data_IF_634901216307
#
_entry.id   IF_634901216307
#
_cell.length_a   1.000
_cell.length_b   1.000
_cell.length_c   1.000
_cell.angle_alpha   90.00
_cell.angle_beta   90.00
_cell.angle_gamma   90.00
#
_symmetry.space_group_name_H-M   'P 1'
#
loop_
_entity.id
_entity.type
_entity.pdbx_description
1 polymer ?
#
# COMPACT_ATOMS: atom_id res chain seq x y z
N UNK A 1 -12.16 -14.90 3.43
CA UNK A 1 -11.38 -14.56 2.06
C UNK A 1 -10.07 -14.24 2.14
N UNK A 2 -9.82 -13.01 2.92
CA UNK A 2 -8.31 -13.02 3.16
C UNK A 2 -7.16 -14.12 3.46
N UNK A 3 -7.58 -15.06 3.99
CA UNK A 3 -7.06 -16.33 4.57
C UNK A 3 -6.41 -17.38 3.06
N UNK A 4 -7.32 -17.43 2.25
CA UNK A 4 -7.08 -18.14 1.47
C UNK A 4 -6.22 -17.28 0.35
N UNK A 5 -5.99 -16.47 0.31
CA UNK A 5 -4.70 -15.51 -0.52
C UNK A 5 -3.20 -15.86 0.14
N UNK A 6 -3.51 -15.87 1.42
CA UNK A 6 -2.19 -15.55 2.11
C UNK A 6 -2.11 -17.39 2.90
N UNK A 7 -2.51 -18.36 1.88
CA UNK A 7 -2.15 -19.65 2.69
C UNK A 7 -2.23 -20.23 3.73
N UNK A 8 -2.08 -19.15 5.02
CA UNK A 8 -2.06 -19.51 5.90
C UNK A 8 -3.06 -18.77 7.27
N UNK A 9 -3.93 -19.79 7.72
CA UNK A 9 -5.12 -19.15 8.53
C UNK A 9 -4.15 -18.14 9.79
N UNK A 10 -3.28 -19.31 10.07
CA UNK A 10 -2.31 -18.90 11.47
C UNK A 10 -1.79 -17.46 11.16
N UNK A 11 -0.88 -17.41 9.84
CA UNK A 11 -0.35 -16.09 9.30
C UNK A 11 -1.23 -14.85 9.60
N UNK A 12 -2.25 -15.02 8.93
CA UNK A 12 -3.11 -14.30 8.58
C UNK A 12 -3.50 -13.64 10.23
N UNK A 13 -4.05 -14.15 11.04
CA UNK A 13 -4.13 -13.91 12.55
C UNK A 13 -3.30 -13.07 13.05
N UNK A 14 -1.47 -13.85 12.69
CA UNK A 14 -0.22 -13.08 13.36
C UNK A 14 -0.28 -11.58 12.70
N UNK A 15 -0.73 -11.58 11.34
CA UNK A 15 -0.82 -10.32 10.47
C UNK A 15 -1.95 -8.67 11.33
N UNK A 16 -2.67 -9.34 11.24
CA UNK A 16 -4.04 -8.86 12.00
C UNK A 16 -3.40 -8.49 13.45
N UNK A 17 -2.89 -9.22 14.52
CA UNK A 17 -2.33 -8.88 15.87
C UNK A 17 -1.45 -8.03 15.51
N UNK A 18 -0.13 -8.21 14.79
CA UNK A 18 1.00 -7.51 14.64
C UNK A 18 0.47 -5.60 14.12
N UNK A 19 -0.01 -5.90 13.35
CA UNK A 19 -0.37 -4.82 12.24
C UNK A 19 -1.59 -3.68 13.00
N UNK A 20 -2.63 -4.32 14.12
CA UNK A 20 -3.47 -3.89 14.66
C UNK A 20 -2.75 -2.83 16.15
N UNK A 21 -1.59 -3.63 16.77
CA UNK A 21 -0.36 -3.09 17.90
C UNK A 21 0.86 -2.56 17.27
N UNK A 22 0.93 -1.53 16.31
CA UNK A 22 2.61 -1.19 15.88
C UNK A 22 3.11 -0.46 17.48
N UNK A 23 4.26 -1.40 17.66
CA UNK A 23 5.24 -0.97 18.87
C UNK A 23 4.86 -1.47 20.04
N UNK A 24 3.76 -2.56 19.91
CA UNK A 24 3.46 -3.54 21.07
C UNK A 24 4.66 -4.96 20.34
N UNK A 25 5.35 -5.66 21.57
CA UNK A 25 6.07 -6.36 21.40
C UNK A 25 5.63 -7.77 22.32
N UNK A 26 5.38 -8.94 21.66
CA UNK A 26 4.68 -10.19 22.17
C UNK A 26 5.67 -11.48 22.47
N UNK A 27 5.46 -12.15 23.42
CA UNK A 27 6.23 -13.55 23.47
C UNK A 27 5.32 -14.53 22.86
N UNK A 28 6.04 -15.70 22.49
CA UNK A 28 4.88 -16.59 21.78
C UNK A 28 4.23 -17.25 22.42
N UNK A 29 3.57 -17.37 23.85
CA UNK A 29 2.81 -17.92 24.42
C UNK A 29 1.41 -17.17 25.02
N UNK A 30 1.90 -15.62 24.58
CA UNK A 30 1.31 -14.44 24.42
C UNK A 30 0.04 -14.51 23.40
N UNK A 31 0.85 -14.52 22.31
CA UNK A 31 0.36 -14.62 20.60
C UNK A 31 -0.28 -16.32 20.89
N UNK A 32 0.14 -17.30 21.00
CA UNK A 32 -0.88 -18.23 20.75
C UNK A 32 -2.20 -17.91 22.03
N UNK A 33 -1.93 -17.37 22.76
CA UNK A 33 -3.55 -17.12 23.35
C UNK A 33 -4.56 -16.12 23.14
N UNK A 34 -3.54 -15.32 22.59
CA UNK A 34 -4.22 -13.92 21.82
C UNK A 34 -5.22 -14.14 20.24
N UNK A 35 -4.59 -14.98 19.40
CA UNK A 35 -4.70 -15.93 18.37
C UNK A 35 -5.55 -17.16 18.12
N UNK A 36 -5.30 -17.77 19.62
CA UNK A 36 -6.60 -18.90 19.55
C UNK A 36 -5.57 -20.48 18.62
N UNK A 37 -4.34 -20.21 18.20
CA UNK A 37 -3.68 -21.22 17.43
C UNK A 37 -2.86 -22.25 18.35
N UNK A 38 -2.57 -23.58 17.69
CA UNK A 38 -1.04 -24.10 17.84
C UNK A 38 0.16 -23.42 18.50
N UNK A 39 0.76 -23.64 19.15
CA UNK A 39 2.11 -22.93 19.52
C UNK A 39 3.12 -23.19 18.49
N UNK A 40 3.22 -24.51 18.16
CA UNK A 40 4.14 -25.24 17.30
C UNK A 40 3.62 -24.35 15.74
N UNK A 41 2.60 -24.07 15.18
CA UNK A 41 2.06 -23.38 14.02
C UNK A 41 2.76 -21.94 14.15
N UNK A 42 1.78 -21.64 15.26
CA UNK A 42 2.39 -20.33 15.79
C UNK A 42 4.12 -19.91 15.63
N UNK A 43 4.90 -20.38 16.10
CA UNK A 43 6.46 -20.72 16.06
C UNK A 43 6.46 -20.75 14.99
N UNK A 44 6.58 -21.75 13.66
CA UNK A 44 6.69 -21.79 12.22
C UNK A 44 6.07 -20.91 11.16
N UNK A 45 5.32 -19.92 11.51
CA UNK A 45 4.98 -18.69 10.96
C UNK A 45 5.29 -17.49 11.45
N UNK A 46 6.19 -17.41 12.85
CA UNK A 46 6.71 -16.54 13.26
C UNK A 46 8.26 -16.37 12.79
N UNK A 47 9.00 -17.40 12.62
CA UNK A 47 9.99 -17.43 12.02
C UNK A 47 9.64 -17.44 10.48
N UNK A 48 8.95 -17.55 9.66
CA UNK A 48 8.99 -17.08 7.63
C UNK A 48 8.88 -15.64 8.37
N UNK A 49 8.07 -15.02 8.99
CA UNK A 49 7.60 -13.82 9.17
C UNK A 49 9.08 -12.86 9.61
N UNK A 50 9.62 -13.52 10.06
CA UNK A 50 10.94 -12.98 10.72
C UNK A 50 12.10 -13.03 9.61
N UNK A 51 12.43 -14.30 8.87
CA UNK A 51 12.85 -14.28 7.80
C UNK A 51 12.26 -13.24 6.29
N UNK A 52 11.54 -13.19 6.53
CA UNK A 52 10.74 -12.32 5.58
C UNK A 52 11.03 -10.51 5.51
N UNK A 53 11.80 -10.44 7.09
CA UNK A 53 11.56 -8.92 7.59
C UNK A 53 10.51 -7.92 8.22
N UNK A 54 9.09 -8.96 8.07
CA UNK A 54 7.93 -8.24 8.57
C UNK A 54 7.85 -8.30 10.02
N UNK A 55 8.55 -8.94 10.76
CA UNK A 55 8.90 -8.98 12.23
C UNK A 55 10.36 -9.14 12.46
N UNK A 56 10.51 -7.68 13.45
CA UNK A 56 11.74 -8.23 14.46
C UNK A 56 11.72 -9.26 15.30
N UNK A 57 12.78 -9.39 16.35
CA UNK A 57 12.70 -10.01 17.42
C UNK A 57 13.91 -9.41 18.49
N UNK A 58 13.47 -9.58 19.39
CA UNK A 58 14.27 -9.10 20.31
C UNK A 58 14.05 -10.04 21.54
N UNK A 59 15.75 -10.30 22.22
CA UNK A 59 15.11 -10.90 23.76
C UNK A 59 15.71 -9.96 24.88
N UNK A 60 14.51 -10.32 25.70
CA UNK A 60 14.68 -9.92 27.24
C UNK A 60 14.22 -10.61 28.39
N UNK A 61 14.95 -10.69 29.34
CA UNK A 61 14.73 -11.32 30.29
C UNK A 61 14.34 -13.32 29.62
N UNK A 62 15.07 -13.57 29.07
CA UNK A 62 15.08 -15.12 28.55
C UNK A 62 14.42 -15.54 27.63
N UNK A 63 13.21 -14.52 27.21
CA UNK A 63 12.23 -14.69 26.73
C UNK A 63 12.52 -13.78 25.17
N UNK A 64 11.74 -14.12 24.11
CA UNK A 64 12.13 -14.09 22.77
C UNK A 64 10.20 -13.39 22.28
N UNK A 65 11.28 -11.82 22.23
CA UNK A 65 9.67 -11.27 21.62
C UNK A 65 10.15 -10.48 20.46
N UNK A 66 8.76 -10.29 19.79
CA UNK A 66 7.86 -10.05 18.49
C UNK A 66 7.71 -8.74 17.93
N UNK A 67 7.86 -7.98 17.23
CA UNK A 67 7.31 -6.88 16.84
C UNK A 67 7.59 -6.52 15.55
N UNK A 68 6.45 -5.89 15.05
CA UNK A 68 6.12 -5.70 13.79
C UNK A 68 7.09 -4.49 13.28
N UNK A 69 8.15 -4.90 12.16
CA UNK A 69 9.24 -3.78 11.70
C UNK A 69 7.76 -2.98 10.98
N UNK A 70 8.33 -1.69 11.51
CA UNK A 70 7.69 -0.50 10.66
C UNK A 70 8.77 -0.19 9.54
N UNK A 71 9.74 -0.67 9.41
CA UNK A 71 11.03 -0.17 8.10
C UNK A 71 10.71 -1.11 7.08
N UNK A 72 9.85 -2.04 7.10
CA UNK A 72 9.34 -3.02 6.37
C UNK A 72 9.00 -2.50 5.02
N UNK A 73 9.46 -2.96 3.86
CA UNK A 73 9.36 -2.03 2.61
C UNK A 73 7.53 -1.98 2.59
N UNK A 74 6.85 -3.04 2.85
CA UNK A 74 5.50 -3.65 2.15
C UNK A 74 4.87 -2.91 3.44
N UNK A 75 5.13 -2.80 4.88
CA UNK A 75 4.46 -2.28 5.83
C UNK A 75 3.14 -1.45 5.62
N UNK A 76 3.16 -0.09 5.05
CA UNK A 76 2.11 0.55 4.61
C UNK A 76 0.53 -0.35 3.81
N UNK A 77 1.51 -0.82 2.88
CA UNK A 77 0.28 -1.70 1.84
C UNK A 77 -0.12 -2.68 3.01
N UNK A 78 0.48 -3.38 3.45
CA UNK A 78 -0.26 -4.79 5.03
C UNK A 78 -0.69 -4.01 5.76
N UNK A 79 -0.33 -2.76 6.26
CA UNK A 79 -1.40 -2.25 7.03
C UNK A 79 -2.97 -2.11 6.67
N UNK A 80 -2.47 -1.75 5.21
CA UNK A 80 -3.99 -0.92 5.07
C UNK A 80 -4.67 -2.35 4.73
N UNK A 81 -4.68 -3.30 4.21
CA UNK A 81 -5.04 -4.56 3.81
C UNK A 81 -5.68 -5.36 5.64
N UNK A 82 -4.74 -5.17 6.21
CA UNK A 82 -5.43 -5.98 7.72
C UNK A 82 -5.96 -4.80 8.80
N UNK A 83 -6.28 -3.69 8.30
CA UNK A 83 -6.89 -2.92 9.50
C UNK A 83 -8.21 -2.51 8.63
N UNK A 84 -8.26 -2.50 7.42
CA UNK A 84 -9.90 -1.99 6.75
C UNK A 84 -10.79 -3.21 6.87
N UNK A 85 -10.59 -3.84 7.30
CA UNK A 85 -11.79 -5.04 7.50
C UNK A 85 -13.32 -4.68 8.22
N UNK A 86 -13.51 -3.26 8.43
CA UNK A 86 -14.53 -2.92 8.49
C UNK A 86 -15.29 -2.29 7.26
N UNK A 87 -15.20 -3.11 5.61
CA UNK A 87 -15.92 -2.82 4.85
C UNK A 87 -17.68 -2.80 4.81
N UNK A 88 -18.22 -2.95 5.94
CA UNK A 88 -19.49 -3.22 6.12
C UNK A 88 -20.25 -2.20 5.96
N UNK A 89 -19.13 -0.64 5.90
CA UNK A 89 -19.56 0.96 6.02
C UNK A 89 -19.27 2.19 5.35
N UNK A 90 -18.43 1.72 4.69
CA UNK A 90 -17.68 2.76 3.61
C UNK A 90 -18.34 2.72 2.49
N UNK A 91 -19.10 3.88 2.56
CA UNK A 91 -19.61 4.06 1.28
C UNK A 91 -18.11 4.69 0.66
N UNK A 92 -18.19 4.60 -0.89
CA UNK A 92 -16.99 4.92 -1.75
C UNK A 92 -16.16 5.96 -1.24
N UNK A 93 -15.39 5.89 -0.04
CA UNK A 93 -14.80 7.28 0.18
C UNK A 93 -13.93 8.18 -1.28
N UNK A 94 -13.88 9.15 -1.64
CA UNK A 94 -14.06 10.07 -2.68
C UNK A 94 -12.20 9.85 -1.95
N UNK A 95 -11.52 9.79 -3.22
CA UNK A 95 -9.89 9.36 -2.41
C UNK A 95 -9.25 11.04 -2.29
N UNK A 96 -9.50 10.95 -0.91
CA UNK A 96 -8.77 12.53 -0.34
C UNK A 96 -7.86 12.45 -0.19
N UNK A 97 -6.88 13.11 -0.84
CA UNK A 97 -5.60 13.42 -1.12
C UNK A 97 -4.48 13.57 0.39
N UNK A 98 -4.32 12.76 0.75
CA UNK A 98 -3.39 12.77 1.93
C UNK A 98 -2.13 12.20 1.63
N UNK A 99 -1.16 12.40 1.95
CA UNK A 99 0.57 11.75 1.92
C UNK A 99 0.92 11.60 0.09
N UNK A 100 1.35 12.46 -0.28
CA UNK A 100 2.60 12.08 -1.39
C UNK A 100 3.53 13.12 -1.10
N UNK A 101 4.01 13.18 -0.14
CA UNK A 101 5.42 13.92 0.03
C UNK A 101 6.05 13.66 -1.35
N UNK A 102 6.27 14.97 -2.08
CA UNK A 102 7.07 14.85 -3.15
C UNK A 102 6.87 15.91 -3.89
N UNK A 103 7.62 17.20 -4.29
CA UNK A 103 7.16 17.92 -4.98
C UNK A 103 7.29 18.06 -7.04
N UNK A 104 6.59 16.51 -6.91
CA UNK A 104 6.88 15.87 -8.44
C UNK A 104 5.29 15.50 -8.76
N UNK A 105 4.32 15.52 -7.94
CA UNK A 105 2.94 15.08 -8.42
C UNK A 105 1.76 16.05 -8.77
N UNK A 106 2.12 17.59 -8.92
CA UNK A 106 0.98 18.25 -9.90
C UNK A 106 0.57 18.07 -10.82
N UNK A 107 1.48 17.53 -11.43
CA UNK A 107 1.12 17.73 -13.25
C UNK A 107 -0.43 16.33 -12.75
N UNK A 108 -0.51 15.00 -12.28
CA UNK A 108 -1.39 14.24 -12.08
C UNK A 108 -2.79 15.26 -11.41
N UNK A 109 -2.48 15.77 -10.26
CA UNK A 109 -3.73 16.96 -9.91
C UNK A 109 -4.02 17.62 -11.15
N UNK A 110 -3.51 17.88 -12.14
CA UNK A 110 -4.06 18.75 -13.34
C UNK A 110 -4.73 18.17 -14.05
N UNK A 111 -3.72 16.98 -14.51
CA UNK A 111 -4.70 16.02 -15.25
C UNK A 111 -6.29 15.12 -14.87
N UNK A 112 -6.25 15.28 -13.55
CA UNK A 112 -7.64 15.09 -12.99
C UNK A 112 -8.57 15.74 -12.67
N UNK A 113 -8.21 17.17 -12.67
CA UNK A 113 -8.83 18.38 -13.04
C UNK A 113 -9.46 18.65 -13.76
N UNK A 114 -9.38 18.45 -15.47
CA UNK A 114 -10.01 17.91 -16.69
C UNK A 114 -11.17 18.07 -16.79
N UNK A 115 -12.64 19.29 -17.11
CA UNK A 115 -13.60 19.75 -17.24
C UNK A 115 -13.89 18.35 -17.99
N UNK A 116 -14.87 17.90 -18.01
CA UNK A 116 -15.79 16.80 -18.96
C UNK A 116 -14.62 15.84 -19.71
N UNK A 117 -13.44 15.22 -18.90
CA UNK A 117 -12.37 14.11 -19.06
C UNK A 117 -13.59 13.50 -18.37
N UNK A 118 -13.73 11.88 -19.16
CA UNK A 118 -14.10 10.89 -18.36
C UNK A 118 -13.25 9.69 -18.16
N UNK A 119 -12.01 9.45 -18.72
CA UNK A 119 -10.99 8.39 -18.36
C UNK A 119 -9.97 9.19 -18.93
N UNK A 120 -8.52 8.83 -18.28
CA UNK A 120 -7.26 9.95 -18.48
C UNK A 120 -6.22 8.29 -17.93
N UNK A 121 -5.69 8.45 -18.91
CA UNK A 121 -4.89 7.28 -18.46
C UNK A 121 -3.23 7.95 -19.02
N UNK A 122 -2.39 7.92 -17.83
CA UNK A 122 -0.64 8.19 -18.32
C UNK A 122 -0.12 6.83 -18.41
N UNK A 123 0.87 6.57 -19.28
CA UNK A 123 1.63 5.84 -19.74
C UNK A 123 2.89 6.05 -20.11
N UNK A 124 4.05 5.15 -20.67
CA UNK A 124 5.06 5.59 -21.29
C UNK A 124 6.04 6.38 -20.45
N UNK A 125 6.40 7.70 -20.95
CA UNK A 125 7.62 8.30 -20.05
C UNK A 125 7.04 8.98 -18.57
N UNK A 126 5.58 8.76 -18.48
CA UNK A 126 4.90 9.24 -17.30
C UNK A 126 5.03 8.51 -16.05
N UNK A 127 5.20 6.98 -16.51
CA UNK A 127 5.05 6.13 -15.57
C UNK A 127 6.63 5.32 -16.05
N UNK A 128 7.22 4.80 -14.71
CA UNK A 128 8.22 4.46 -14.50
C UNK A 128 8.41 3.01 -14.85
N UNK A 129 8.96 2.37 -16.08
CA UNK A 129 9.32 1.00 -16.21
C UNK A 129 7.66 0.51 -17.65
N UNK A 130 7.54 1.81 -18.38
CA UNK A 130 5.97 1.48 -19.09
C UNK A 130 6.82 1.16 -20.36
N UNK A 131 6.67 0.33 -21.35
CA UNK A 131 6.86 0.45 -22.66
C UNK A 131 5.68 0.72 -23.54
N UNK A 132 5.02 1.71 -23.15
CA UNK A 132 4.06 2.47 -24.13
C UNK A 132 5.06 3.37 -24.86
N UNK A 133 3.90 3.30 -26.36
CA UNK A 133 4.52 4.58 -26.87
C UNK A 133 3.77 5.33 -27.09
N UNK A 134 2.88 5.68 -26.02
CA UNK A 134 1.59 6.78 -26.05
C UNK A 134 2.11 6.78 -24.34
N UNK A 135 1.97 7.83 -23.85
CA UNK A 135 2.47 9.41 -22.78
C UNK A 135 0.93 8.92 -22.15
N UNK A 136 0.20 9.61 -22.86
CA UNK A 136 -1.66 9.81 -22.36
C UNK A 136 -2.83 9.69 -22.95
N UNK A 137 -3.30 8.99 -22.58
CA UNK A 137 -4.78 9.02 -23.33
C UNK A 137 -5.73 9.71 -22.20
N UNK A 138 -6.68 11.12 -23.14
CA UNK A 138 -8.04 11.26 -22.72
C UNK A 138 -8.85 10.74 -23.61
N UNK A 139 -9.86 10.27 -22.70
CA UNK A 139 -11.09 10.25 -23.14
C UNK A 139 -12.34 11.17 -22.61
N UNK A 140 -12.83 11.78 -23.35
CA UNK A 140 -14.34 12.98 -22.65
C UNK A 140 -14.34 13.87 -24.25
N UNK A 141 -15.33 14.77 -23.96
CA UNK A 141 -15.77 16.07 -24.27
C UNK A 141 -14.82 16.97 -24.44
N UNK A 142 -13.88 17.07 -23.71
CA UNK A 142 -12.47 17.77 -23.66
C UNK A 142 -12.54 18.89 -24.44
N UNK A 143 -12.13 20.32 -23.97
CA UNK A 143 -11.46 21.34 -24.84
C UNK A 143 -10.31 21.37 -25.62
N UNK A 144 -9.92 21.03 -26.80
CA UNK A 144 -8.60 20.67 -26.94
C UNK A 144 -7.48 21.97 -26.53
N UNK A 145 -7.89 23.31 -26.27
CA UNK A 145 -6.78 24.17 -25.78
C UNK A 145 -6.41 24.07 -24.37
N UNK A 146 -7.44 23.48 -23.77
CA UNK A 146 -7.13 23.20 -22.17
C UNK A 146 -6.26 21.86 -21.84
N UNK A 147 -6.27 20.77 -22.91
CA UNK A 147 -5.67 19.73 -23.58
C UNK A 147 -4.41 20.21 -23.45
N UNK A 148 -3.83 20.95 -24.41
CA UNK A 148 -3.00 21.68 -24.53
C UNK A 148 -1.91 22.27 -23.13
N UNK A 149 -2.75 23.33 -22.64
CA UNK A 149 -2.08 23.74 -21.73
C UNK A 149 -1.82 22.74 -20.71
N UNK A 150 -2.23 21.64 -20.32
CA UNK A 150 -2.22 20.99 -18.95
C UNK A 150 -0.53 20.29 -19.49
N UNK A 151 -0.86 19.58 -21.07
CA UNK A 151 0.65 18.87 -21.70
C UNK A 151 1.58 19.73 -22.02
N UNK A 152 1.39 20.94 -22.09
CA UNK A 152 2.60 21.71 -21.90
C UNK A 152 3.15 21.61 -20.37
N UNK A 153 2.58 21.72 -19.67
CA UNK A 153 2.78 22.12 -17.78
C UNK A 153 3.85 20.56 -17.26
N UNK A 154 2.94 19.61 -18.16
CA UNK A 154 3.67 18.24 -17.78
C UNK A 154 5.07 18.10 -18.44
N UNK A 155 5.21 18.83 -19.74
CA UNK A 155 6.11 18.40 -20.59
C UNK A 155 7.63 19.59 -19.70
N UNK A 156 7.32 20.53 -19.52
CA UNK A 156 8.37 21.61 -18.76
C UNK A 156 8.78 20.98 -17.50
N UNK A 157 7.86 20.20 -16.74
CA UNK A 157 8.42 19.46 -15.57
C UNK A 157 8.99 18.00 -15.84
N UNK A 158 8.68 17.15 -16.47
CA UNK A 158 9.35 16.24 -17.19
C UNK A 158 10.36 16.34 -18.06
N UNK A 159 10.90 17.75 -18.26
CA UNK A 159 11.90 18.05 -19.36
C UNK A 159 12.10 17.20 -20.94
N UNK A 160 10.75 16.77 -21.35
CA UNK A 160 10.49 16.39 -22.67
C UNK A 160 9.47 16.06 -23.51
N UNK A 161 9.63 16.33 -24.22
CA UNK A 161 8.18 16.76 -25.10
C UNK A 161 6.81 15.08 -25.26
N UNK A 162 5.73 15.05 -24.92
CA UNK A 162 5.08 14.17 -24.82
C UNK A 162 4.11 14.13 -26.38
#
# INVERSE_FOLDING_TARGET
MIDALFGSKTRVKLLHLFLNNPGKSFYVREITRLIGEQINSVRRELSNMLDAGVLLSNTNDNKLYYEINRSYIHYKPLKEIFTNNDVSKQKPKKFSKQSASSETDDWRIALAALPKAKIVIAAGVLVRGSASKVDLLIVGNVESKRVADVVNKIEIKVGRQL
#
